data_IF_073319475734
#
_entry.id   IF_073319475734
#
_cell.length_a   1.000
_cell.length_b   1.000
_cell.length_c   1.000
_cell.angle_alpha   90.00
_cell.angle_beta   90.00
_cell.angle_gamma   90.00
#
_symmetry.space_group_name_H-M   'P 1'
#
loop_
_entity.id
_entity.type
_entity.pdbx_description
1 polymer ?
#
# COMPACT_ATOMS: atom_id res chain seq x y z
N UNK A 1 10.61 -55.51 -34.16
CA UNK A 1 11.27 -54.23 -34.56
C UNK A 1 10.13 -53.35 -34.10
N UNK A 2 10.64 -52.57 -33.21
CA UNK A 2 9.35 -51.59 -32.64
C UNK A 2 10.28 -49.98 -32.83
N UNK A 3 9.71 -49.18 -33.56
CA UNK A 3 10.34 -48.02 -33.57
C UNK A 3 10.39 -47.10 -32.51
N UNK A 4 11.25 -46.14 -31.86
CA UNK A 4 11.42 -45.28 -30.82
C UNK A 4 9.96 -43.95 -30.95
N UNK A 5 9.50 -44.19 -29.83
CA UNK A 5 8.79 -43.06 -29.70
C UNK A 5 9.38 -41.55 -29.53
N UNK A 6 9.31 -40.21 -30.15
CA UNK A 6 9.91 -38.86 -30.35
C UNK A 6 9.32 -38.21 -28.70
N UNK A 7 10.72 -37.73 -28.54
CA UNK A 7 10.65 -36.74 -27.15
C UNK A 7 9.97 -35.60 -27.16
N UNK A 8 9.22 -35.49 -26.09
CA UNK A 8 8.21 -34.43 -25.90
C UNK A 8 8.80 -33.13 -25.56
N UNK A 9 9.24 -32.12 -26.55
CA UNK A 9 9.53 -30.83 -25.91
C UNK A 9 9.07 -30.36 -24.86
N UNK A 10 10.40 -30.21 -23.84
CA UNK A 10 9.27 -29.37 -22.58
C UNK A 10 9.35 -27.77 -22.97
N UNK A 11 8.10 -27.31 -23.40
CA UNK A 11 8.13 -25.90 -22.95
C UNK A 11 8.51 -25.54 -21.78
N UNK A 12 9.56 -24.54 -21.68
CA UNK A 12 9.69 -23.99 -20.37
C UNK A 12 9.22 -22.95 -20.78
N UNK A 13 7.98 -22.64 -19.34
CA UNK A 13 6.65 -21.42 -19.29
C UNK A 13 7.87 -20.78 -19.12
N UNK A 14 8.16 -19.51 -19.89
CA UNK A 14 9.11 -18.53 -19.28
C UNK A 14 7.60 -17.52 -18.66
N UNK A 15 7.43 -17.65 -17.74
CA UNK A 15 6.94 -16.75 -16.87
C UNK A 15 7.27 -15.33 -16.83
N UNK A 16 6.79 -14.40 -17.60
CA UNK A 16 7.33 -13.30 -18.16
C UNK A 16 6.34 -12.27 -17.29
N UNK A 17 7.22 -11.42 -16.12
CA UNK A 17 7.04 -10.66 -15.38
C UNK A 17 6.64 -9.56 -16.12
N UNK A 18 5.47 -9.44 -16.56
CA UNK A 18 4.69 -8.46 -17.20
C UNK A 18 4.12 -7.47 -16.06
N UNK A 19 5.17 -6.31 -16.08
CA UNK A 19 4.57 -4.72 -15.51
C UNK A 19 3.11 -5.32 -15.62
N UNK A 20 2.43 -5.07 -15.03
CA UNK A 20 0.80 -5.05 -15.48
C UNK A 20 0.43 -3.64 -16.13
N UNK A 21 -0.23 -3.75 -17.34
CA UNK A 21 -1.05 -2.63 -17.57
C UNK A 21 -1.69 -1.72 -16.55
N UNK A 22 -1.90 -2.41 -15.92
CA UNK A 22 -3.13 -2.04 -14.90
C UNK A 22 -2.29 -0.78 -13.62
N UNK A 23 -1.05 -0.77 -13.73
CA UNK A 23 -0.36 0.28 -12.98
C UNK A 23 -0.24 0.92 -14.08
N UNK A 24 0.09 1.02 -14.81
CA UNK A 24 0.10 1.55 -16.07
C UNK A 24 -0.75 2.52 -16.10
N UNK A 25 -2.01 2.36 -16.35
CA UNK A 25 -3.19 3.14 -16.31
C UNK A 25 -3.82 3.51 -14.63
N UNK A 26 -2.97 4.60 -14.53
CA UNK A 26 -3.02 5.54 -13.35
C UNK A 26 -4.68 6.24 -13.08
N UNK A 27 -5.38 6.32 -14.46
CA UNK A 27 -6.53 6.76 -13.95
C UNK A 27 -7.60 5.23 -13.95
N UNK A 28 -7.33 4.10 -14.30
CA UNK A 28 -8.45 3.38 -14.12
C UNK A 28 -8.34 2.81 -12.80
N UNK A 29 -6.94 2.64 -12.01
CA UNK A 29 -6.28 2.42 -10.87
C UNK A 29 -7.24 3.27 -9.88
N UNK A 30 -7.34 5.10 -10.46
CA UNK A 30 -7.75 5.87 -9.43
C UNK A 30 -9.45 6.01 -9.59
N UNK A 31 -10.13 5.40 -10.90
CA UNK A 31 -11.66 5.02 -10.47
C UNK A 31 -11.96 3.80 -9.52
N UNK A 32 -10.94 2.64 -9.99
CA UNK A 32 -11.57 1.48 -9.14
C UNK A 32 -11.26 1.94 -7.50
N UNK A 33 -10.28 2.19 -6.90
CA UNK A 33 -9.68 2.86 -5.67
C UNK A 33 -10.24 4.01 -5.15
N UNK A 34 -11.14 4.75 -5.77
CA UNK A 34 -11.64 5.85 -5.64
C UNK A 34 -13.05 5.50 -4.44
N UNK A 35 -13.77 4.89 -4.39
CA UNK A 35 -14.80 4.35 -3.10
C UNK A 35 -13.81 4.24 -2.17
N UNK A 36 -14.69 4.94 -0.88
CA UNK A 36 -13.91 5.08 0.58
C UNK A 36 -13.14 5.68 1.11
N UNK A 37 -12.46 6.76 0.01
CA UNK A 37 -11.46 7.51 0.27
C UNK A 37 -11.75 8.32 1.28
N UNK A 38 -12.86 8.84 1.15
CA UNK A 38 -12.94 10.41 2.01
C UNK A 38 -13.00 9.34 3.73
N UNK A 39 -13.64 8.48 3.95
CA UNK A 39 -13.61 7.56 4.91
C UNK A 39 -12.48 7.21 5.35
N UNK A 40 -11.47 6.50 4.78
CA UNK A 40 -10.14 6.62 4.86
C UNK A 40 -9.62 7.46 5.64
N UNK A 41 -9.61 8.51 4.99
CA UNK A 41 -8.87 9.49 5.49
C UNK A 41 -9.18 9.90 6.62
N UNK A 42 -10.62 10.31 7.05
CA UNK A 42 -11.20 10.57 8.28
C UNK A 42 -10.72 9.54 9.47
N UNK A 43 -10.63 8.62 9.28
CA UNK A 43 -9.82 7.47 9.73
C UNK A 43 -8.31 7.91 10.21
N UNK A 44 -7.79 7.80 9.30
CA UNK A 44 -6.41 8.72 9.74
C UNK A 44 -6.47 9.55 10.09
N UNK A 45 -6.92 10.54 9.87
CA UNK A 45 -7.06 12.25 10.96
C UNK A 45 -7.38 11.83 12.35
N UNK A 46 -8.12 10.73 12.39
CA UNK A 46 -8.15 10.32 14.21
C UNK A 46 -7.39 9.88 14.67
N UNK A 47 -6.74 8.72 14.17
CA UNK A 47 -5.34 8.02 14.25
C UNK A 47 -4.65 9.59 14.92
N UNK A 48 -4.00 10.20 13.91
CA UNK A 48 -3.45 11.41 13.74
C UNK A 48 -3.43 11.99 15.08
N UNK A 49 -4.52 12.84 15.27
CA UNK A 49 -5.15 13.35 16.35
C UNK A 49 -4.75 12.67 17.92
N UNK A 50 -5.34 11.47 18.01
CA UNK A 50 -5.16 10.30 19.13
C UNK A 50 -3.46 10.51 19.36
N UNK A 51 -2.81 10.57 18.30
CA UNK A 51 -1.47 10.29 18.81
C UNK A 51 -0.16 11.75 18.95
N UNK A 52 -0.93 13.00 18.05
CA UNK A 52 -0.44 14.30 18.74
C UNK A 52 -0.89 14.33 19.86
N UNK A 53 -2.22 14.24 20.33
CA UNK A 53 -2.66 14.40 21.71
C UNK A 53 -1.91 13.24 23.01
N UNK A 54 -1.77 12.08 22.78
CA UNK A 54 -0.42 11.54 23.35
C UNK A 54 0.88 11.65 23.70
N UNK A 55 1.47 12.58 22.39
CA UNK A 55 2.76 13.56 22.24
C UNK A 55 2.84 14.27 22.73
N UNK A 56 1.51 15.18 23.01
CA UNK A 56 1.75 16.64 23.69
C UNK A 56 2.18 17.35 22.40
N UNK A 57 1.75 17.10 20.93
CA UNK A 57 2.56 17.69 20.14
C UNK A 57 1.77 18.85 19.68
N UNK A 58 2.10 20.00 19.63
CA UNK A 58 2.11 21.61 19.25
C UNK A 58 2.05 22.30 18.05
N UNK A 59 2.18 21.15 17.34
CA UNK A 59 2.34 21.38 15.80
C UNK A 59 0.67 21.67 15.14
N UNK A 60 0.52 22.81 14.31
CA UNK A 60 -1.39 22.68 13.81
C UNK A 60 -1.45 22.01 12.95
N UNK A 61 -2.53 21.75 12.83
CA UNK A 61 -2.71 20.79 11.84
C UNK A 61 -2.75 20.93 10.52
N UNK A 62 -2.64 22.03 10.07
CA UNK A 62 -2.42 22.53 8.74
C UNK A 62 -0.81 22.56 8.56
N UNK A 63 0.56 22.26 9.49
CA UNK A 63 1.49 22.19 9.25
C UNK A 63 1.91 21.09 9.09
N UNK A 64 1.36 20.07 9.82
CA UNK A 64 1.49 18.78 9.73
C UNK A 64 1.97 17.82 8.02
N UNK A 65 3.20 17.14 7.88
CA UNK A 65 3.64 16.52 7.11
C UNK A 65 2.68 15.16 6.70
N UNK A 66 2.26 14.84 5.95
CA UNK A 66 1.54 13.60 5.81
C UNK A 66 2.81 12.66 4.92
N UNK A 67 3.44 11.80 5.07
CA UNK A 67 3.92 10.77 4.01
C UNK A 67 2.99 8.97 3.38
N UNK A 68 3.02 9.06 2.14
CA UNK A 68 2.69 8.08 1.97
C UNK A 68 3.54 7.13 1.14
N UNK A 69 4.43 6.45 1.18
CA UNK A 69 4.93 5.59 0.40
C UNK A 69 4.07 4.33 -0.41
N UNK A 70 4.60 4.46 -1.72
CA UNK A 70 4.05 3.57 -2.89
C UNK A 70 2.35 3.93 -3.23
N UNK A 71 2.28 5.49 -3.08
CA UNK A 71 1.25 6.60 -3.25
C UNK A 71 0.02 6.36 -3.89
N UNK A 72 0.12 5.23 -5.21
CA UNK A 72 -0.29 5.21 -6.33
C UNK A 72 -1.23 6.62 -6.96
N UNK A 73 -2.33 6.34 -7.20
CA UNK A 73 -2.93 7.82 -7.18
C UNK A 73 -2.86 8.95 -6.59
N UNK A 74 -2.41 8.66 -5.53
CA UNK A 74 -1.94 10.02 -4.29
C UNK A 74 -3.48 10.28 -4.12
N UNK A 75 -4.92 8.96 -4.29
CA UNK A 75 -5.98 9.43 -3.76
C UNK A 75 -6.13 10.19 -2.40
N UNK A 76 -5.72 9.70 -1.52
CA UNK A 76 -5.62 9.50 0.21
C UNK A 76 -4.95 11.43 0.26
N UNK A 77 -3.93 11.23 -0.28
CA UNK A 77 -2.49 12.48 -0.13
C UNK A 77 -3.53 13.87 -0.77
N UNK A 78 -3.70 13.59 -1.69
CA UNK A 78 -4.93 14.84 -2.80
C UNK A 78 -6.09 14.22 -1.78
N UNK A 79 -6.35 14.39 -0.93
CA UNK A 79 -7.71 14.28 -0.29
C UNK A 79 -7.24 15.03 0.99
N UNK A 80 -6.53 14.60 2.04
CA UNK A 80 -5.66 15.39 3.13
C UNK A 80 -4.93 16.73 2.35
N UNK A 81 -4.35 16.82 1.50
CA UNK A 81 -4.29 18.31 0.83
C UNK A 81 -5.22 19.31 0.78
N UNK A 82 -6.63 18.72 0.46
CA UNK A 82 -7.54 19.80 0.42
C UNK A 82 -8.36 20.01 1.73
N UNK A 83 -7.73 19.08 2.71
CA UNK A 83 -8.60 18.82 4.07
C UNK A 83 -7.08 19.87 5.08
N UNK A 84 -5.85 20.49 4.19
CA UNK A 84 -5.39 21.41 4.77
C UNK A 84 -3.76 20.95 5.13
N UNK A 85 -3.38 19.40 5.12
CA UNK A 85 -2.25 18.97 5.48
C UNK A 85 -1.00 19.19 4.53
N UNK A 86 -0.27 19.54 4.69
CA UNK A 86 1.43 19.30 3.89
C UNK A 86 1.41 17.38 3.66
N UNK A 87 1.96 17.13 2.21
CA UNK A 87 1.68 16.16 1.71
C UNK A 87 3.23 15.50 0.90
N UNK A 88 3.53 14.36 1.14
CA UNK A 88 4.84 13.32 0.56
C UNK A 88 4.14 12.51 0.22
N UNK A 89 4.16 12.18 -1.22
CA UNK A 89 3.78 10.70 -2.01
C UNK A 89 5.08 10.52 -3.07
N UNK A 90 5.34 9.12 -3.04
CA UNK A 90 5.78 8.33 -3.86
C UNK A 90 5.80 7.16 -4.36
N UNK A 91 6.15 6.83 -5.35
CA UNK A 91 5.60 5.54 -6.01
C UNK A 91 6.82 5.46 -6.89
N UNK A 92 6.94 3.83 -7.07
CA UNK A 92 8.06 3.17 -8.27
C UNK A 92 7.18 3.78 -9.51
N UNK A 93 6.24 3.91 -10.18
CA UNK A 93 5.63 3.74 -11.49
C UNK A 93 5.90 5.27 -11.87
N UNK A 94 6.19 5.63 -12.71
CA UNK A 94 6.39 7.06 -12.87
C UNK A 94 4.94 7.51 -13.80
N UNK A 95 4.39 6.60 -14.11
CA UNK A 95 3.22 6.74 -14.89
C UNK A 95 1.86 7.42 -13.69
N UNK A 96 1.90 6.91 -12.53
CA UNK A 96 1.45 7.22 -11.09
C UNK A 96 1.85 8.22 -10.81
N UNK A 97 2.69 8.64 -10.80
CA UNK A 97 3.38 9.89 -10.21
C UNK A 97 2.93 11.40 -11.06
N UNK A 98 3.37 10.98 -12.53
CA UNK A 98 2.62 11.95 -13.08
C UNK A 98 1.33 12.41 -13.18
N UNK A 99 0.59 11.63 -12.86
CA UNK A 99 -0.68 11.31 -12.51
C UNK A 99 -1.53 12.20 -11.32
N UNK A 100 -0.56 11.81 -10.37
CA UNK A 100 -0.47 13.00 -8.63
C UNK A 100 -0.14 14.33 -9.10
N UNK A 101 0.59 14.81 -9.89
CA UNK A 101 1.25 15.87 -10.25
C UNK A 101 0.22 16.72 -10.73
N UNK A 102 -0.47 16.24 -12.12
CA UNK A 102 -1.27 16.59 -12.64
C UNK A 102 -2.76 17.35 -12.04
N UNK A 103 -3.12 16.66 -11.20
CA UNK A 103 -4.28 16.15 -9.45
C UNK A 103 -3.89 17.25 -9.26
N UNK A 104 -2.95 17.33 -8.24
CA UNK A 104 -2.11 18.68 -7.91
C UNK A 104 -2.05 20.15 -8.36
N UNK A 105 -1.64 19.91 -9.85
CA UNK A 105 -1.63 21.11 -10.81
C UNK A 105 -3.19 21.86 -11.06
N UNK A 106 -4.12 21.12 -10.19
CA UNK A 106 -5.46 21.67 -10.56
C UNK A 106 -5.95 22.86 -8.92
N UNK A 107 -4.95 22.28 -8.15
CA UNK A 107 -4.92 23.38 -7.11
C UNK A 107 -4.06 25.11 -7.14
N UNK A 108 -4.86 26.00 -6.35
CA UNK A 108 -4.19 26.94 -6.04
C UNK A 108 -2.95 26.62 -6.22
N UNK A 109 -2.20 27.76 -6.35
CA UNK A 109 -0.55 27.78 -6.06
C UNK A 109 -0.02 27.98 -4.66
N UNK A 110 -0.42 28.50 -3.52
CA UNK A 110 -0.68 28.34 -2.29
C UNK A 110 -0.75 26.91 -2.07
N UNK A 111 -1.60 26.28 -2.28
CA UNK A 111 -1.92 24.81 -2.30
C UNK A 111 -1.21 23.69 -2.53
N UNK A 112 -0.89 23.99 -3.86
CA UNK A 112 -0.10 23.39 -4.77
C UNK A 112 1.64 22.92 -3.77
N UNK A 113 1.87 24.26 -3.35
CA UNK A 113 3.31 24.37 -2.47
C UNK A 113 3.34 23.31 -1.33
N UNK A 114 2.40 22.87 -1.25
CA UNK A 114 2.22 21.89 -0.02
C UNK A 114 1.99 20.28 -0.27
N UNK A 115 2.48 19.91 -1.50
CA UNK A 115 2.62 18.68 -1.63
C UNK A 115 3.49 18.32 -2.53
N UNK A 116 4.83 17.17 -2.38
CA UNK A 116 5.39 16.73 -3.45
C UNK A 116 5.32 15.20 -3.70
N UNK A 117 5.19 14.87 -5.25
CA UNK A 117 5.08 13.67 -5.69
C UNK A 117 6.06 13.52 -6.65
N UNK A 118 7.06 12.09 -6.12
CA UNK A 118 8.20 11.79 -6.70
C UNK A 118 8.48 10.75 -7.25
N UNK A 119 9.38 10.02 -7.77
CA UNK A 119 9.86 8.93 -8.69
C UNK A 119 10.27 8.21 -6.93
N UNK A 120 10.15 7.26 -6.43
CA UNK A 120 11.01 6.35 -5.41
C UNK A 120 10.61 5.26 -4.89
N UNK A 121 11.80 3.84 -4.38
CA UNK A 121 11.60 2.99 -4.05
C UNK A 121 11.27 3.36 -2.25
N UNK A 122 10.26 2.34 -2.28
CA UNK A 122 9.89 2.12 -0.55
C UNK A 122 11.24 1.87 0.46
N UNK A 123 12.59 1.50 -0.14
CA UNK A 123 13.64 1.03 0.19
C UNK A 123 14.81 2.53 0.38
N UNK A 124 14.40 2.98 -0.36
CA UNK A 124 15.11 4.68 -0.96
C UNK A 124 14.02 5.67 -1.16
N UNK A 125 14.29 6.39 -0.08
CA UNK A 125 13.43 7.62 0.16
C UNK A 125 13.51 8.84 1.09
N UNK A 126 14.71 8.75 1.26
CA UNK A 126 15.43 9.63 2.48
C UNK A 126 15.29 10.92 1.97
N UNK A 127 15.84 10.53 0.81
CA UNK A 127 16.07 12.48 0.35
C UNK A 127 14.65 13.04 -0.04
N UNK A 128 13.33 12.56 -0.26
CA UNK A 128 12.17 12.99 -0.25
C UNK A 128 11.53 13.60 1.34
N UNK A 129 12.16 12.53 2.14
CA UNK A 129 11.67 12.81 3.84
C UNK A 129 12.40 12.37 4.30
N UNK A 130 13.17 13.89 4.83
CA UNK A 130 14.40 13.60 5.76
C UNK A 130 14.23 13.61 7.03
N UNK A 131 15.25 12.85 7.93
CA UNK A 131 15.23 12.85 9.27
C UNK A 131 14.36 13.78 10.09
N UNK A 132 12.94 13.85 11.12
CA UNK A 132 12.21 14.20 11.46
C UNK A 132 11.72 15.52 11.13
N UNK A 133 11.10 15.07 9.88
CA UNK A 133 10.34 15.74 8.99
C UNK A 133 9.07 15.77 8.84
N UNK A 134 8.45 14.73 9.17
CA UNK A 134 7.36 13.77 8.90
C UNK A 134 6.62 13.81 10.00
N UNK A 135 5.24 14.01 10.52
CA UNK A 135 4.32 13.97 11.51
C UNK A 135 3.61 12.84 11.68
N UNK A 136 3.34 11.94 10.39
CA UNK A 136 2.27 11.01 9.68
C UNK A 136 2.43 10.29 8.36
N UNK A 137 3.13 8.89 9.24
CA UNK A 137 3.44 8.26 7.97
C UNK A 137 1.51 7.11 7.46
N UNK A 138 1.74 6.71 6.51
CA UNK A 138 0.70 5.56 6.22
C UNK A 138 0.95 4.69 4.84
N UNK A 139 0.58 3.43 4.97
CA UNK A 139 0.71 2.97 3.48
C UNK A 139 -0.79 1.59 4.30
N UNK A 140 -1.64 2.25 3.86
CA UNK A 140 -2.95 0.90 3.86
C UNK A 140 -3.10 0.01 2.42
N UNK A 141 -4.22 -1.21 2.78
CA UNK A 141 -4.39 -1.92 1.65
C UNK A 141 -3.37 -2.87 0.93
N UNK A 142 -2.20 -3.64 2.36
CA UNK A 142 -1.62 -4.70 2.02
C UNK A 142 -0.45 -4.10 0.91
N UNK A 143 -0.57 -2.41 0.40
CA UNK A 143 0.70 -2.43 -0.14
C UNK A 143 2.12 -2.29 0.16
N UNK A 144 2.28 -2.12 1.39
CA UNK A 144 3.56 -2.58 1.99
C UNK A 144 4.16 -4.03 1.75
N UNK A 145 2.79 -5.22 1.62
CA UNK A 145 3.39 -6.30 1.15
C UNK A 145 3.95 -7.19 -0.01
N UNK A 146 4.81 -5.76 -1.14
CA UNK A 146 4.92 -5.74 -2.35
C UNK A 146 6.58 -5.64 -2.14
N UNK A 147 7.02 -5.33 -1.19
CA UNK A 147 8.33 -5.79 -0.32
C UNK A 147 8.59 -7.36 -0.11
N UNK A 148 9.44 -7.73 -0.96
CA UNK A 148 9.35 -9.23 -1.24
C UNK A 148 10.12 -9.77 -0.27
N UNK A 149 10.98 -9.23 0.99
CA UNK A 149 11.90 -9.52 1.88
C UNK A 149 12.03 -9.03 2.93
N UNK A 150 12.20 -9.66 4.06
CA UNK A 150 12.13 -9.48 5.76
C UNK A 150 12.78 -7.74 5.74
N UNK A 151 14.38 -8.27 4.69
CA UNK A 151 15.41 -7.29 5.14
C UNK A 151 14.61 -6.14 4.18
N UNK A 152 14.11 -6.23 3.06
CA UNK A 152 13.58 -4.38 2.77
C UNK A 152 12.39 -4.36 3.49
N UNK A 153 11.65 -5.02 3.56
CA UNK A 153 10.77 -4.95 5.10
C UNK A 153 11.38 -3.64 6.19
N UNK A 154 12.46 -4.15 6.62
CA UNK A 154 13.12 -3.91 8.16
C UNK A 154 13.62 -2.61 7.44
N UNK A 155 14.48 -2.26 6.33
CA UNK A 155 14.45 -1.23 5.33
C UNK A 155 13.55 0.13 5.25
N UNK A 156 12.78 -0.81 4.95
CA UNK A 156 11.75 0.46 4.58
C UNK A 156 11.23 1.04 5.58
N UNK A 157 10.91 0.39 7.12
CA UNK A 157 10.35 0.24 8.26
C UNK A 157 11.47 1.20 8.83
N UNK A 158 12.45 1.40 8.84
CA UNK A 158 13.71 2.16 9.81
C UNK A 158 13.82 3.17 9.11
N UNK A 159 13.17 3.57 7.20
CA UNK A 159 13.49 4.57 7.01
C UNK A 159 12.23 5.65 7.19
N UNK A 160 10.98 4.74 7.45
CA UNK A 160 10.03 5.72 7.70
C UNK A 160 10.31 6.12 9.33
N UNK A 161 10.47 5.27 10.03
CA UNK A 161 10.84 5.81 11.71
C UNK A 161 12.12 7.02 11.76
N UNK A 162 13.06 6.91 10.65
CA UNK A 162 14.16 8.15 10.81
C UNK A 162 13.12 9.25 10.47
N UNK A 163 12.41 9.41 9.55
CA UNK A 163 11.64 10.63 8.49
C UNK A 163 10.73 11.35 9.58
N UNK A 164 9.62 10.49 10.82
CA UNK A 164 9.47 10.56 11.16
C UNK A 164 9.89 11.96 12.65
N UNK A 165 9.09 12.57 13.22
CA UNK A 165 9.51 13.59 14.35
C UNK A 165 9.06 12.61 15.88
N UNK A 166 9.75 13.29 16.73
CA UNK A 166 9.44 12.44 18.09
C UNK A 166 7.80 12.76 18.10
N UNK A 167 7.13 11.73 18.34
CA UNK A 167 5.57 11.25 18.75
C UNK A 167 4.54 11.29 17.30
N UNK A 168 5.50 11.46 16.58
CA UNK A 168 5.03 10.47 14.70
C UNK A 168 4.68 9.00 14.84
N UNK A 169 4.06 8.64 13.82
CA UNK A 169 3.17 7.58 13.86
C UNK A 169 3.60 6.87 11.91
N UNK A 170 3.61 5.41 12.53
CA UNK A 170 3.09 5.45 10.62
C UNK A 170 2.23 4.05 10.79
N UNK A 171 0.94 3.80 10.20
CA UNK A 171 0.06 3.73 10.22
C UNK A 171 -0.08 2.52 8.98
N UNK A 172 0.06 1.05 9.14
CA UNK A 172 0.26 0.34 7.73
C UNK A 172 -0.76 -0.66 8.25
N UNK A 173 -1.88 -1.01 7.14
CA UNK A 173 -3.00 -1.93 6.96
C UNK A 173 -2.75 -2.89 6.14
N UNK A 174 -2.45 -4.23 6.99
CA UNK A 174 -1.83 -5.45 6.93
C UNK A 174 -2.50 -6.69 6.95
N UNK A 175 -2.45 -7.63 5.77
CA UNK A 175 -3.34 -8.94 6.29
C UNK A 175 -2.27 -9.57 6.82
N UNK A 176 -2.42 -10.71 7.82
CA UNK A 176 -1.70 -11.25 8.88
C UNK A 176 -2.05 -12.70 7.94
N UNK A 177 -1.08 -14.02 7.63
CA UNK A 177 -1.54 -15.22 7.29
C UNK A 177 -0.95 -16.12 8.71
N UNK A 178 -2.27 -17.24 8.93
CA UNK A 178 -2.21 -18.59 9.57
C UNK A 178 -1.83 -19.40 8.58
N UNK A 179 -0.47 -19.79 8.51
CA UNK A 179 -0.12 -20.75 7.21
C UNK A 179 -0.59 -22.35 7.21
N UNK A 180 -1.34 -22.82 6.44
CA UNK A 180 -1.91 -24.38 6.65
C UNK A 180 -2.89 -24.18 7.02
N UNK A 181 -3.71 -22.62 7.30
CA UNK A 181 -4.97 -22.91 7.97
C UNK A 181 -5.85 -21.67 6.67
N UNK A 182 -4.97 -21.20 5.50
CA UNK A 182 -6.12 -20.18 4.93
C UNK A 182 -6.31 -21.17 3.58
N UNK A 183 -7.54 -20.89 2.92
CA UNK A 183 -8.10 -21.12 1.84
C UNK A 183 -7.74 -20.05 0.75
N UNK A 184 -8.08 -20.04 -0.43
CA UNK A 184 -7.85 -19.80 -1.60
C UNK A 184 -8.92 -18.50 -1.23
N UNK A 185 -9.02 -17.42 -1.93
CA UNK A 185 -10.17 -15.89 -1.59
C UNK A 185 -10.55 -15.68 -2.18
N UNK A 186 -11.48 -14.41 -2.93
CA UNK A 186 -11.77 -13.50 -3.67
C UNK A 186 -12.71 -12.74 -3.36
N UNK A 187 -11.81 -11.35 -4.26
CA UNK A 187 -12.35 -10.20 -3.87
C UNK A 187 -12.65 -9.23 -5.08
N UNK A 188 -13.87 -8.73 -5.15
CA UNK A 188 -14.46 -8.03 -6.20
C UNK A 188 -14.65 -6.26 -5.77
N UNK A 189 -13.95 -5.75 -6.38
CA UNK A 189 -13.62 -4.42 -6.24
C UNK A 189 -14.29 -3.82 -7.29
N UNK A 190 -15.03 -2.42 -7.53
CA UNK A 190 -15.19 -1.80 -8.37
C UNK A 190 -15.50 -0.31 -7.92
N UNK A 191 -15.61 0.22 -9.44
CA UNK A 191 -15.38 2.36 -8.81
C UNK A 191 -15.91 2.70 -10.33
N UNK A 192 -16.85 3.95 -10.59
CA UNK A 192 -16.92 4.20 -11.62
C UNK A 192 -16.71 5.94 -11.77
N UNK A 193 -16.30 6.79 -13.02
CA UNK A 193 -16.53 7.90 -13.18
C UNK A 193 -17.09 8.38 -14.27
N UNK A 194 -18.07 9.00 -14.24
CA UNK A 194 -18.76 9.70 -15.80
C UNK A 194 -19.28 8.16 -16.13
N UNK A 195 -18.99 8.05 -16.94
CA UNK A 195 -19.04 7.01 -18.28
C UNK A 195 -18.51 5.71 -18.47
N UNK A 196 -17.42 5.69 -17.53
CA UNK A 196 -16.52 4.43 -17.21
C UNK A 196 -16.81 4.27 -15.81
N UNK A 197 -16.76 2.54 -15.83
CA UNK A 197 -17.01 2.04 -15.15
C UNK A 197 -15.67 0.64 -15.07
N UNK A 198 -15.12 0.84 -14.07
CA UNK A 198 -14.05 -0.39 -13.61
C UNK A 198 -14.76 -0.85 -12.23
N UNK A 199 -14.77 -2.83 -12.80
CA UNK A 199 -14.56 -3.42 -12.01
C UNK A 199 -12.91 -4.60 -12.15
N UNK A 200 -12.73 -5.01 -10.96
CA UNK A 200 -11.71 -6.54 -10.69
C UNK A 200 -12.01 -7.12 -10.00
N UNK A 201 -11.55 -8.46 -10.10
CA UNK A 201 -11.73 -9.79 -9.60
C UNK A 201 -10.22 -9.86 -8.98
N UNK A 202 -9.91 -10.39 -8.05
CA UNK A 202 -8.85 -10.33 -7.02
C UNK A 202 -9.01 -11.70 -6.77
N UNK A 203 -7.85 -13.18 -6.83
CA UNK A 203 -8.00 -14.15 -6.21
C UNK A 203 -6.92 -14.27 -5.98
N UNK A 204 -6.55 -14.92 -4.27
CA UNK A 204 -5.80 -14.80 -3.78
C UNK A 204 -5.32 -16.42 -3.70
N UNK A 205 -4.03 -16.91 -3.56
CA UNK A 205 -3.47 -18.20 -3.38
C UNK A 205 -2.87 -18.12 -2.14
N UNK A 206 -3.33 -18.68 -1.08
CA UNK A 206 -2.45 -18.84 0.33
C UNK A 206 -0.93 -19.11 -0.01
N UNK A 207 -0.05 -18.69 0.97
CA UNK A 207 1.68 -18.96 0.95
C UNK A 207 1.36 -20.70 1.49
N UNK A 208 2.48 -21.01 0.89
CA UNK A 208 2.74 -22.57 1.63
C UNK A 208 3.36 -22.63 2.90
N UNK A 209 3.85 -21.68 3.36
CA UNK A 209 4.14 -21.30 4.35
C UNK A 209 6.10 -21.30 4.66
N UNK A 210 6.82 -20.95 5.73
CA UNK A 210 7.89 -20.89 6.14
C UNK A 210 8.63 -22.62 6.41
N UNK A 211 7.78 -23.38 6.32
CA UNK A 211 8.36 -24.99 6.38
C UNK A 211 8.06 -25.60 4.79
N UNK A 212 9.37 -25.11 4.28
CA UNK A 212 9.58 -25.46 3.17
C UNK A 212 8.80 -24.91 1.85
N UNK A 213 8.50 -23.93 1.78
CA UNK A 213 7.70 -23.64 0.88
C UNK A 213 7.60 -21.38 1.36
N UNK A 214 7.42 -21.20 0.08
CA UNK A 214 7.41 -19.74 -0.11
C UNK A 214 6.43 -18.99 1.13
N UNK A 215 6.97 -17.61 1.82
CA UNK A 215 6.04 -16.90 2.19
C UNK A 215 5.40 -15.71 1.29
N UNK A 216 5.27 -16.31 -0.06
CA UNK A 216 4.69 -15.35 -0.85
C UNK A 216 2.99 -15.80 -1.58
N UNK A 217 2.32 -15.26 -1.12
CA UNK A 217 0.63 -14.96 -1.39
C UNK A 217 0.97 -14.61 -2.68
N UNK A 218 0.12 -15.64 -3.96
CA UNK A 218 -0.09 -15.20 -5.55
C UNK A 218 -1.31 -14.94 -5.47
N UNK A 219 -1.23 -13.44 -6.04
CA UNK A 219 -2.16 -12.46 -6.40
C UNK A 219 -2.40 -12.94 -8.24
N UNK A 220 -4.17 -13.35 -8.57
CA UNK A 220 -4.15 -13.24 -9.92
C UNK A 220 -5.36 -12.28 -9.73
N UNK A 221 -5.21 -11.33 -10.89
CA UNK A 221 -6.55 -9.88 -10.69
C UNK A 221 -6.77 -10.17 -12.33
N UNK A 222 -8.29 -9.73 -12.33
CA UNK A 222 -8.61 -9.14 -13.94
C UNK A 222 -9.29 -7.89 -13.24
N UNK A 223 -9.44 -6.87 -14.51
CA UNK A 223 -9.61 -5.83 -14.49
C UNK A 223 -10.51 -5.37 -15.58
N UNK A 224 -11.37 -5.11 -15.42
CA UNK A 224 -12.55 -5.05 -16.74
C UNK A 224 -12.67 -3.52 -16.70
N UNK A 225 -12.61 -3.15 -18.27
CA UNK A 225 -13.01 -1.13 -18.01
C UNK A 225 -14.23 -1.46 -18.71
N UNK A 226 -14.99 -0.75 -18.61
CA UNK A 226 -16.66 -0.53 -19.61
C UNK A 226 -16.87 1.09 -19.76
N UNK A 227 -17.02 1.23 -21.14
CA UNK A 227 -16.85 2.75 -21.36
C UNK A 227 -18.33 2.07 -22.67
N UNK A 228 -19.20 3.42 -22.87
CA UNK A 228 -20.05 3.35 -23.96
C UNK A 228 -19.38 2.58 -25.40
N UNK A 229 -18.09 3.07 -25.88
CA UNK A 229 -17.28 2.50 -26.77
C UNK A 229 -17.12 1.25 -26.68
N UNK A 230 -17.35 -0.11 -25.43
CA UNK A 230 -16.87 -0.89 -25.74
C UNK A 230 -15.85 -1.70 -24.08
N UNK A 231 -15.38 -2.42 -24.18
CA UNK A 231 -14.79 -3.30 -23.03
C UNK A 231 -13.69 -3.32 -23.28
N UNK A 232 -12.67 -3.30 -21.97
CA UNK A 232 -11.27 -3.85 -22.14
C UNK A 232 -10.66 -4.35 -20.99
N UNK A 233 -10.09 -5.35 -21.36
CA UNK A 233 -9.59 -6.10 -19.47
C UNK A 233 -8.14 -5.94 -19.96
N UNK A 234 -7.55 -6.31 -18.62
CA UNK A 234 -6.07 -6.44 -18.61
C UNK A 234 -6.13 -7.58 -17.20
N UNK A 235 -4.96 -8.29 -17.13
CA UNK A 235 -4.64 -9.49 -16.25
C UNK A 235 -3.10 -9.18 -15.73
N UNK A 236 -3.01 -9.67 -14.62
CA UNK A 236 -1.95 -9.56 -13.80
C UNK A 236 -1.66 -10.67 -12.75
N UNK A 237 -0.60 -11.11 -12.42
CA UNK A 237 -0.20 -12.51 -11.40
C UNK A 237 0.75 -11.13 -10.95
N UNK A 238 1.10 -11.52 -9.65
CA UNK A 238 2.13 -10.67 -8.84
C UNK A 238 1.78 -11.56 -7.39
N UNK A 239 3.04 -11.37 -6.64
CA UNK A 239 3.40 -11.81 -5.43
C UNK A 239 3.13 -10.45 -3.68
N UNK A 240 2.76 -11.56 -3.19
CA UNK A 240 2.79 -10.46 -1.80
C UNK A 240 3.48 -11.18 -0.76
N UNK A 241 3.93 -10.53 0.06
CA UNK A 241 5.02 -11.21 1.23
C UNK A 241 4.12 -11.37 2.15
N UNK A 242 4.21 -12.54 2.84
CA UNK A 242 2.76 -12.47 3.77
C UNK A 242 3.77 -12.76 5.27
N UNK A 243 3.25 -12.39 6.43
CA UNK A 243 3.72 -12.45 7.48
C UNK A 243 2.55 -12.97 8.53
N UNK A 244 3.30 -13.61 9.81
CA UNK A 244 2.04 -14.38 10.64
C UNK A 244 1.96 -13.14 11.68
N UNK A 245 1.97 -12.99 12.69
CA UNK A 245 1.83 -12.35 13.37
C UNK A 245 3.28 -12.52 14.35
N UNK A 246 3.73 -13.50 14.61
CA UNK A 246 5.02 -13.11 15.34
C UNK A 246 6.50 -12.82 14.32
N UNK A 247 5.74 -12.84 12.87
CA UNK A 247 6.62 -12.65 12.04
C UNK A 247 6.62 -10.99 12.01
N UNK A 248 5.42 -10.41 11.95
CA UNK A 248 4.91 -8.88 11.57
C UNK A 248 6.04 -7.89 13.02
N UNK A 249 5.68 -8.77 14.08
CA UNK A 249 6.23 -8.25 15.28
C UNK A 249 7.50 -8.47 15.42
N UNK A 250 7.89 -9.23 15.05
CA UNK A 250 10.02 -9.01 14.59
C UNK A 250 9.85 -7.93 13.61
N UNK A 251 9.79 -7.99 12.69
CA UNK A 251 10.46 -7.23 11.18
C UNK A 251 10.02 -5.75 12.18
N UNK A 252 9.26 -5.19 12.78
CA UNK A 252 8.59 -4.06 13.66
C UNK A 252 9.87 -3.46 14.51
N UNK A 253 10.07 -4.63 15.43
CA UNK A 253 10.93 -4.80 16.22
C UNK A 253 12.51 -4.88 16.22
N UNK A 254 12.51 -5.39 14.81
CA UNK A 254 14.12 -4.97 14.02
C UNK A 254 14.10 -3.77 13.62
N UNK A 255 13.45 -3.08 13.36
CA UNK A 255 13.40 -1.41 12.32
C UNK A 255 13.62 -0.72 13.47
N UNK A 256 12.88 -1.14 14.94
CA UNK A 256 13.68 0.15 15.82
C UNK A 256 11.83 0.84 16.36
N UNK A 257 10.94 -0.06 15.53
CA UNK A 257 9.21 0.84 15.52
C UNK A 257 8.81 -0.51 17.16
N UNK A 258 7.53 -0.08 17.32
CA UNK A 258 6.77 -0.55 18.41
C UNK A 258 5.39 -0.90 17.91
N UNK A 259 4.90 -1.69 18.28
CA UNK A 259 2.96 -1.54 17.91
C UNK A 259 2.41 -0.95 19.31
N UNK A 260 2.11 0.43 19.12
CA UNK A 260 1.43 1.24 19.46
C UNK A 260 0.14 1.39 19.99
N UNK A 261 -0.90 0.51 18.87
CA UNK A 261 -2.05 0.62 18.74
C UNK A 261 -2.39 -0.20 17.54
N UNK A 262 -3.55 -1.38 17.55
CA UNK A 262 -3.95 -2.39 16.16
C UNK A 262 -5.76 -1.35 16.33
N UNK A 263 -6.20 -1.20 15.53
CA UNK A 263 -7.33 -0.63 15.14
C UNK A 263 -7.80 -1.05 13.61
N UNK A 264 -9.31 -1.09 13.73
CA UNK A 264 -10.19 -1.75 13.18
C UNK A 264 -10.53 -0.22 11.78
N UNK A 265 -11.04 -0.65 10.34
CA UNK A 265 -11.61 0.28 9.69
C UNK A 265 -12.05 1.74 10.09
N UNK A 266 -12.83 1.41 10.95
CA UNK A 266 -13.25 2.77 11.46
C UNK A 266 -12.50 3.71 12.70
N UNK A 267 -11.17 2.71 12.95
CA UNK A 267 -9.84 3.68 13.74
C UNK A 267 -10.22 3.15 15.26
N UNK A 268 -11.29 1.97 15.29
CA UNK A 268 -10.98 1.83 17.19
C UNK A 268 -10.25 1.24 17.37
N UNK A 269 -10.01 0.66 18.36
CA UNK A 269 -9.09 -0.21 19.00
C UNK A 269 -9.59 -1.52 18.68
N UNK A 270 -9.27 -2.44 18.33
CA UNK A 270 -9.45 -3.64 18.01
C UNK A 270 -8.15 -4.99 18.19
N UNK A 271 -8.62 -5.95 18.66
CA UNK A 271 -7.75 -7.54 18.66
C UNK A 271 -7.23 -8.06 17.79
N UNK A 272 -6.29 -7.47 17.23
CA UNK A 272 -6.22 -8.45 15.92
C UNK A 272 -6.08 -10.09 15.64
N UNK A 273 -6.82 -10.82 15.32
CA UNK A 273 -6.61 -12.66 15.12
C UNK A 273 -5.34 -12.87 14.47
N UNK A 274 -5.21 -14.22 14.76
CA UNK A 274 -3.68 -14.74 13.90
C UNK A 274 -4.16 -14.79 12.51
N UNK A 275 -5.11 -14.25 12.01
CA UNK A 275 -5.70 -14.26 10.41
C UNK A 275 -6.37 -12.95 10.04
N UNK A 276 -5.77 -12.55 8.84
CA UNK A 276 -6.90 -10.90 8.58
C UNK A 276 -6.54 -9.78 8.57
N UNK A 277 -7.07 -9.34 7.76
CA UNK A 277 -6.78 -7.37 7.92
C UNK A 277 -6.98 -6.63 8.91
N UNK A 278 -5.96 -5.98 9.55
CA UNK A 278 -6.03 -5.12 10.47
C UNK A 278 -4.82 -4.07 10.17
N UNK A 279 -5.44 -2.96 10.68
CA UNK A 279 -4.18 -1.41 10.91
C UNK A 279 -3.24 -1.43 12.31
N UNK A 280 -2.31 -1.50 11.85
CA UNK A 280 -1.20 -1.25 12.83
C UNK A 280 -0.78 0.41 13.11
N UNK A 281 -0.92 0.65 13.95
CA UNK A 281 -0.55 1.97 14.35
C UNK A 281 1.37 1.96 15.23
N UNK A 282 1.93 2.21 14.55
CA UNK A 282 3.63 1.98 14.85
C UNK A 282 4.23 3.07 15.30
N UNK A 283 5.09 3.16 16.32
CA UNK A 283 5.71 4.33 17.01
C UNK A 283 7.45 3.49 16.89
N UNK A 284 8.12 5.00 17.13
CA UNK A 284 9.52 4.71 17.16
C UNK A 284 9.86 4.24 18.68
N UNK A 285 10.71 3.37 18.74
CA UNK A 285 11.03 2.85 20.04
C UNK A 285 11.94 4.17 20.62
N UNK A 286 11.91 4.54 21.62
CA UNK A 286 12.08 6.04 22.65
C UNK A 286 14.25 5.60 23.09
#
# INVERSE_FOLDING_TARGET
MLAPMSDAAQTTDKASTQSSDFYADARVYDILHAPGTLADVRMLERIEAAAARAAGTKTPKKSRVWLEPACGSGRYLLAALRRGRRVIGFDLEPGMVAYCNDRAAKFAPDVRRRCTFAVADMTDFAALAPAATVDFAFNLINTIRHLPTDAAMVSHLSLVRRSLRPGGVYVVGLSLSAYGLEAPTEDLWSGSRGNTRVTQVVQYEPPIGPRGGSRIERVFSVVTVSTPEGERQFSSTYGLRTYSRPQWERVIARAGMRVARVVDGDGHDHEPGELGYAIWVLQTVA
#
